data_IF_701682800857
#
_entry.id   IF_701682800857
#
_cell.length_a   1.000
_cell.length_b   1.000
_cell.length_c   1.000
_cell.angle_alpha   90.00
_cell.angle_beta   90.00
_cell.angle_gamma   90.00
#
_symmetry.space_group_name_H-M   'P 1'
#
loop_
_entity.id
_entity.type
_entity.pdbx_description
1 polymer ?
#
# COMPACT_ATOMS: atom_id res chain seq x y z
N UNK A 1 -2.52 -2.81 41.71
CA UNK A 1 -1.38 -1.46 40.55
C UNK A 1 -0.77 -2.97 39.94
N UNK A 2 -1.46 -3.22 38.99
CA UNK A 2 -1.19 -4.32 37.91
C UNK A 2 -0.46 -3.63 36.92
N UNK A 3 1.08 -4.12 37.48
CA UNK A 3 2.48 -3.23 36.26
C UNK A 3 2.07 -3.57 34.97
N UNK A 4 2.55 -3.28 33.82
CA UNK A 4 2.11 -3.51 32.71
C UNK A 4 3.65 -3.63 32.13
N UNK A 5 4.03 -4.58 31.23
CA UNK A 5 5.32 -4.90 31.18
C UNK A 5 5.98 -3.71 30.27
N UNK A 6 7.22 -3.01 30.55
CA UNK A 6 7.16 -2.13 29.62
C UNK A 6 7.80 -2.17 28.41
N UNK A 7 7.17 -2.16 27.57
CA UNK A 7 7.28 -2.24 26.42
C UNK A 7 8.76 -1.80 25.20
N UNK A 8 9.40 -3.17 25.49
CA UNK A 8 10.73 -2.82 24.68
C UNK A 8 10.54 -2.39 23.19
N UNK A 9 10.81 -1.57 23.15
CA UNK A 9 10.99 -0.89 21.59
C UNK A 9 11.52 -2.26 20.87
N UNK A 10 10.68 -2.46 19.69
CA UNK A 10 10.84 -3.75 18.68
C UNK A 10 12.11 -3.96 18.15
N UNK A 11 13.09 -4.42 16.99
CA UNK A 11 13.77 -4.31 16.55
C UNK A 11 14.12 -2.79 15.98
N UNK A 12 14.95 -2.37 15.48
CA UNK A 12 15.28 -1.52 14.29
C UNK A 12 14.71 -1.80 13.29
N UNK A 13 13.92 -0.85 12.38
CA UNK A 13 13.16 -1.04 11.32
C UNK A 13 12.13 -2.36 10.65
N UNK A 14 10.96 -2.45 12.27
CA UNK A 14 10.34 -2.77 11.67
C UNK A 14 9.19 -2.15 10.86
N UNK A 15 8.63 -3.35 9.72
CA UNK A 15 8.26 -3.09 8.54
C UNK A 15 6.00 -3.23 9.09
N UNK A 16 5.11 -2.87 8.73
CA UNK A 16 3.73 -3.25 8.84
C UNK A 16 3.37 -2.73 7.82
N UNK A 17 2.46 -4.35 6.70
CA UNK A 17 1.78 -4.40 5.23
C UNK A 17 0.60 -3.84 5.38
N UNK A 18 -0.36 -2.84 4.94
CA UNK A 18 -1.81 -2.89 5.13
C UNK A 18 -1.95 -3.57 3.67
N UNK A 19 -2.20 -4.77 3.63
CA UNK A 19 -2.84 -5.34 2.03
C UNK A 19 -4.19 -5.29 2.11
N UNK A 20 -4.26 -4.98 0.98
CA UNK A 20 -6.12 -4.79 0.37
C UNK A 20 -6.14 -6.62 -0.21
N UNK A 21 -7.38 -7.07 0.80
CA UNK A 21 -7.69 -8.27 0.10
C UNK A 21 -6.99 -9.83 0.91
N UNK A 22 -7.61 -10.02 1.08
CA UNK A 22 -7.16 -11.47 2.12
C UNK A 22 -6.05 -12.52 1.53
N UNK A 23 -6.86 -12.92 -0.31
CA UNK A 23 -6.15 -13.44 -0.99
C UNK A 23 -4.49 -12.74 -1.45
N UNK A 24 -4.07 -11.59 -1.30
CA UNK A 24 -3.34 -10.79 -1.55
C UNK A 24 -2.77 -10.75 -0.40
N UNK A 25 -3.61 -10.00 0.86
CA UNK A 25 -2.38 -10.51 1.98
C UNK A 25 -1.91 -12.20 2.30
N UNK A 26 -2.49 -13.34 2.49
CA UNK A 26 -2.02 -14.39 1.94
C UNK A 26 -0.75 -14.46 1.36
N UNK A 27 -0.85 -14.15 0.27
CA UNK A 27 0.56 -13.95 -0.80
C UNK A 27 1.47 -13.36 -0.41
N UNK A 28 1.36 -11.98 0.14
CA UNK A 28 2.16 -11.66 1.23
C UNK A 28 3.01 -12.04 1.62
N UNK A 29 1.99 -12.35 2.89
CA UNK A 29 2.79 -13.34 4.11
C UNK A 29 3.57 -14.80 3.65
N UNK A 30 3.38 -15.10 2.61
CA UNK A 30 4.48 -15.92 2.34
C UNK A 30 5.93 -15.44 1.85
N UNK A 31 5.82 -14.17 1.59
CA UNK A 31 6.90 -14.25 0.54
C UNK A 31 7.96 -13.05 1.57
N UNK A 32 6.86 -12.08 2.30
CA UNK A 32 7.80 -11.27 3.52
C UNK A 32 8.71 -11.98 4.09
N UNK A 33 9.76 -11.15 5.03
CA UNK A 33 10.97 -11.50 5.65
C UNK A 33 9.69 -11.18 7.01
N UNK A 34 9.65 -12.12 7.64
CA UNK A 34 8.84 -12.61 9.12
C UNK A 34 9.58 -12.28 10.57
N UNK A 35 11.03 -11.92 10.11
CA UNK A 35 11.85 -11.02 10.68
C UNK A 35 11.71 -10.07 11.51
N UNK A 36 10.76 -9.00 10.02
CA UNK A 36 10.65 -7.73 10.38
C UNK A 36 9.71 -7.09 9.82
N UNK A 37 8.86 -7.80 9.07
CA UNK A 37 7.38 -7.63 8.35
C UNK A 37 6.37 -8.36 8.66
N UNK A 38 5.17 -7.17 9.20
CA UNK A 38 4.14 -7.86 9.55
C UNK A 38 3.31 -7.54 8.40
N UNK A 39 2.03 -8.41 8.07
CA UNK A 39 1.13 -8.23 7.24
C UNK A 39 0.07 -8.24 7.89
N UNK A 40 -0.98 -7.47 7.50
CA UNK A 40 -2.00 -7.12 8.32
C UNK A 40 -3.07 -7.21 6.74
N UNK A 41 -4.02 -7.93 6.33
CA UNK A 41 -4.43 -8.13 5.24
C UNK A 41 -6.21 -7.61 5.71
N UNK A 42 -6.64 -6.71 4.54
CA UNK A 42 -8.02 -6.35 4.76
C UNK A 42 -9.07 -7.03 4.32
N UNK A 43 -10.23 -7.02 5.04
CA UNK A 43 -11.49 -7.65 4.46
C UNK A 43 -12.41 -6.85 4.04
N UNK A 44 -12.73 -6.87 2.57
CA UNK A 44 -13.38 -5.60 2.13
C UNK A 44 -12.97 -4.57 2.01
N UNK A 45 -14.02 -3.27 1.72
CA UNK A 45 -13.33 -1.82 1.44
C UNK A 45 -13.46 -1.27 2.99
N UNK A 46 -12.29 -0.59 3.44
CA UNK A 46 -12.45 0.24 4.62
C UNK A 46 -13.40 1.30 4.75
N UNK A 47 -13.80 1.43 5.64
CA UNK A 47 -15.48 1.81 5.88
C UNK A 47 -14.57 3.81 6.23
N UNK A 48 -15.68 4.75 5.92
CA UNK A 48 -14.66 6.00 6.11
C UNK A 48 -14.59 6.69 7.17
N UNK A 49 -13.51 6.09 7.88
CA UNK A 49 -12.81 6.52 9.27
C UNK A 49 -13.01 8.40 9.80
N UNK A 50 -12.47 8.87 8.52
CA UNK A 50 -12.51 10.32 8.78
C UNK A 50 -13.89 11.27 9.41
N UNK A 51 -14.59 10.16 8.83
CA UNK A 51 -16.01 11.19 9.00
C UNK A 51 -16.45 10.29 10.84
N UNK A 52 -16.09 9.56 10.53
CA UNK A 52 -16.49 7.99 11.64
C UNK A 52 -16.03 8.80 13.38
N UNK A 53 -16.60 8.13 14.36
CA UNK A 53 -16.20 8.20 15.54
C UNK A 53 -15.36 7.31 16.18
N UNK A 54 -14.49 7.92 17.26
CA UNK A 54 -13.55 6.65 18.16
C UNK A 54 -14.16 6.07 18.13
N UNK A 55 -15.37 5.51 18.96
CA UNK A 55 -16.18 4.06 19.36
C UNK A 55 -16.50 3.43 18.01
N UNK A 56 -16.57 4.14 17.05
CA UNK A 56 -17.07 3.21 15.79
C UNK A 56 -15.81 2.90 15.30
N UNK A 57 -14.78 3.39 14.93
CA UNK A 57 -13.29 3.47 14.37
C UNK A 57 -12.93 2.39 15.39
N UNK A 58 -12.80 2.03 16.35
CA UNK A 58 -12.20 1.32 17.71
C UNK A 58 -13.49 -0.19 17.41
N UNK A 59 -14.93 -0.15 17.39
CA UNK A 59 -15.32 -0.91 17.41
C UNK A 59 -14.90 -1.95 15.82
N UNK A 60 -14.60 -1.39 14.58
CA UNK A 60 -14.75 -2.03 13.71
C UNK A 60 -13.21 -2.61 13.25
N UNK A 61 -13.78 -4.13 12.74
CA UNK A 61 -12.89 -5.18 12.85
C UNK A 61 -11.27 -4.89 12.14
N UNK A 62 -11.54 -3.98 11.11
CA UNK A 62 -9.89 -3.49 10.50
C UNK A 62 -9.28 -2.58 11.30
N UNK A 63 -10.16 -1.63 11.57
CA UNK A 63 -9.26 -0.04 12.18
C UNK A 63 -8.95 -0.81 13.70
N UNK A 64 -9.88 -1.74 14.24
CA UNK A 64 -9.57 -2.66 15.78
C UNK A 64 -8.03 -2.92 15.89
N UNK A 65 -8.27 -4.59 14.71
CA UNK A 65 -7.11 -4.84 14.79
C UNK A 65 -5.58 -4.02 14.32
N UNK A 66 -5.60 -3.21 12.97
CA UNK A 66 -4.53 -2.15 13.24
C UNK A 66 -4.36 -1.56 14.57
N UNK A 67 -4.58 -0.76 15.39
CA UNK A 67 -5.08 -0.42 16.40
C UNK A 67 -4.31 -1.15 17.09
N UNK A 68 -4.67 -2.45 17.35
CA UNK A 68 -3.75 -3.29 18.33
C UNK A 68 -2.56 -3.61 17.56
N UNK A 69 -2.46 -3.93 16.92
CA UNK A 69 -1.14 -4.04 15.85
C UNK A 69 0.06 -3.11 15.97
N UNK A 70 -0.61 -2.08 15.86
CA UNK A 70 0.51 -0.96 16.02
C UNK A 70 0.65 -0.45 17.06
N UNK A 71 0.27 -1.11 18.59
CA UNK A 71 0.29 -0.89 19.76
C UNK A 71 0.57 0.89 19.81
N UNK A 72 0.30 1.53 19.64
CA UNK A 72 0.55 3.01 19.93
C UNK A 72 -0.31 3.92 20.52
N UNK A 73 -1.61 3.26 20.81
CA UNK A 73 -3.02 4.01 20.67
C UNK A 73 -3.58 4.61 19.69
N UNK A 74 -4.36 5.50 19.89
CA UNK A 74 -5.00 5.88 18.65
C UNK A 74 -5.46 7.84 19.17
N UNK A 75 -6.01 8.91 18.71
CA UNK A 75 -5.91 9.82 19.10
C UNK A 75 -7.11 10.53 19.67
N UNK A 76 -6.62 10.94 21.28
CA UNK A 76 -6.25 11.77 21.54
C UNK A 76 -4.82 10.83 21.64
N UNK A 77 -5.05 9.87 22.28
CA UNK A 77 -3.84 9.06 23.33
C UNK A 77 -2.87 8.29 22.34
N UNK A 78 -2.54 8.91 20.60
CA UNK A 78 -1.02 8.24 20.07
C UNK A 78 0.03 8.44 20.57
N UNK A 79 0.85 7.60 20.85
CA UNK A 79 2.05 7.97 21.15
C UNK A 79 3.32 7.18 20.09
N UNK A 80 3.91 8.22 19.04
CA UNK A 80 4.84 7.66 18.31
C UNK A 80 5.95 6.83 18.75
N UNK A 81 6.34 7.11 20.29
CA UNK A 81 7.52 6.35 20.52
C UNK A 81 6.89 5.29 21.19
N UNK A 82 5.49 4.55 21.52
CA UNK A 82 5.16 3.21 21.58
C UNK A 82 4.89 2.74 20.09
N UNK A 83 5.38 3.44 19.26
CA UNK A 83 5.36 2.58 17.67
C UNK A 83 6.57 2.21 17.44
N UNK A 84 6.27 0.72 17.17
CA UNK A 84 7.21 -0.24 16.98
C UNK A 84 7.82 -0.01 15.59
N UNK A 85 6.76 0.21 14.14
CA UNK A 85 7.16 0.10 13.38
C UNK A 85 7.68 1.66 12.65
N UNK A 86 8.42 1.44 11.93
CA UNK A 86 9.50 2.67 11.20
C UNK A 86 8.18 2.68 10.43
N UNK A 87 8.28 1.83 9.03
CA UNK A 87 6.89 2.04 8.44
C UNK A 87 5.83 1.30 8.08
N UNK A 88 5.36 1.92 8.03
CA UNK A 88 4.00 1.23 8.20
C UNK A 88 3.61 1.56 6.33
N UNK A 89 3.31 0.58 5.45
CA UNK A 89 3.11 0.62 3.93
C UNK A 89 2.04 0.07 3.87
N UNK A 90 1.05 1.24 2.93
CA UNK A 90 -0.21 0.46 2.08
C UNK A 90 -0.09 -0.10 0.96
N UNK A 91 -0.30 -1.36 0.56
CA UNK A 91 -0.15 -1.68 -0.35
C UNK A 91 -2.12 -2.47 -0.92
N UNK A 92 -2.28 -1.58 -1.93
CA UNK A 92 -3.34 -1.34 -2.74
C UNK A 92 -3.21 -2.21 -4.26
N UNK A 93 -4.79 -2.52 -4.71
CA UNK A 93 -4.50 -3.14 -6.14
C UNK A 93 -4.26 -1.57 -7.38
N UNK A 94 -3.86 -1.24 -7.99
CA UNK A 94 -3.86 -0.23 -8.86
C UNK A 94 -4.65 0.01 -9.93
N UNK A 95 -5.68 -0.17 -9.55
CA UNK A 95 -7.19 0.14 -10.23
C UNK A 95 -8.16 1.09 -9.22
N UNK A 96 -9.39 1.92 -9.48
CA UNK A 96 -9.95 2.49 -9.03
C UNK A 96 -10.60 2.08 -7.36
N UNK A 97 -10.61 0.99 -7.37
CA UNK A 97 -11.17 0.75 -6.07
C UNK A 97 -9.95 0.69 -5.34
N UNK A 98 -9.09 -0.05 -5.29
CA UNK A 98 -7.95 -0.02 -4.95
C UNK A 98 -6.99 1.44 -4.46
N UNK A 99 -7.55 2.43 -5.35
CA UNK A 99 -6.93 4.20 -5.26
C UNK A 99 -8.29 4.59 -4.37
N UNK A 100 -9.19 4.57 -3.89
CA UNK A 100 -10.40 4.58 -3.53
C UNK A 100 -10.13 3.53 -1.81
N UNK A 101 -9.90 2.88 -1.66
CA UNK A 101 -9.21 1.90 -0.58
C UNK A 101 -8.34 2.66 0.18
N UNK A 102 -7.39 2.91 -0.49
CA UNK A 102 -6.09 3.68 -0.22
C UNK A 102 -6.45 4.81 -0.03
N UNK A 103 -7.34 5.41 -0.46
CA UNK A 103 -7.66 7.13 0.37
C UNK A 103 -8.05 6.78 1.33
N UNK A 104 -8.83 6.08 1.90
CA UNK A 104 -10.10 5.80 3.14
C UNK A 104 -9.01 5.47 4.17
N UNK A 105 -7.86 4.69 4.02
CA UNK A 105 -6.68 4.18 5.04
C UNK A 105 -5.96 5.38 5.08
N UNK A 106 -5.60 5.89 4.38
CA UNK A 106 -4.63 7.72 4.43
C UNK A 106 -5.28 8.54 4.85
N UNK A 107 -6.45 9.11 5.32
CA UNK A 107 -7.59 9.35 6.23
C UNK A 107 -7.94 9.04 7.31
N UNK A 108 -7.82 7.45 7.70
CA UNK A 108 -7.29 7.15 8.71
C UNK A 108 -6.35 7.67 9.19
N UNK A 109 -4.93 7.37 8.83
CA UNK A 109 -4.22 7.25 9.73
C UNK A 109 -3.86 9.11 10.03
N UNK A 110 -4.13 10.08 8.97
CA UNK A 110 -4.30 11.75 8.97
C UNK A 110 -5.00 11.75 9.95
N UNK A 111 -6.38 11.36 10.30
CA UNK A 111 -7.14 11.96 11.59
C UNK A 111 -6.70 11.30 12.92
N UNK A 112 -6.21 9.78 12.49
CA UNK A 112 -6.39 9.10 13.90
C UNK A 112 -5.27 9.13 14.13
N UNK A 113 -4.18 9.33 13.72
CA UNK A 113 -2.73 8.93 13.72
C UNK A 113 -2.08 9.80 13.29
N UNK A 114 -1.85 10.79 12.68
CA UNK A 114 -1.02 12.09 11.91
C UNK A 114 0.26 11.74 12.48
N UNK A 115 0.82 11.42 13.71
CA UNK A 115 2.31 11.82 14.09
C UNK A 115 3.13 10.53 13.24
N UNK A 116 2.60 9.80 12.76
CA UNK A 116 2.60 8.85 11.74
C UNK A 116 3.03 9.54 9.94
N UNK A 117 2.53 9.97 9.81
CA UNK A 117 2.79 11.13 8.72
C UNK A 117 3.60 11.97 8.99
N UNK A 118 3.79 12.98 9.70
CA UNK A 118 4.81 13.74 10.01
C UNK A 118 5.62 13.02 10.37
N UNK A 119 6.03 12.32 10.88
CA UNK A 119 7.26 11.37 11.41
C UNK A 119 8.15 10.39 9.93
N UNK A 120 7.29 11.02 8.97
CA UNK A 120 7.18 9.91 7.57
C UNK A 120 7.16 8.84 7.57
N UNK A 121 7.28 8.02 8.49
CA UNK A 121 6.91 6.61 8.70
C UNK A 121 5.13 5.54 7.85
N UNK A 122 4.52 6.69 7.12
CA UNK A 122 3.51 6.52 6.42
C UNK A 122 3.97 6.49 4.79
N UNK A 123 3.82 4.83 3.76
CA UNK A 123 4.12 4.95 2.48
C UNK A 123 2.85 3.88 2.14
N UNK A 124 3.02 4.12 0.35
CA UNK A 124 1.97 3.31 -0.28
C UNK A 124 3.36 2.88 -1.23
N UNK A 125 2.83 1.34 -1.86
CA UNK A 125 3.88 0.57 -2.34
C UNK A 125 2.94 0.83 -3.72
N UNK A 126 3.98 0.63 -5.23
CA UNK A 126 3.52 0.94 -6.28
C UNK A 126 4.05 -0.62 -7.08
N UNK A 127 2.45 -1.58 -7.56
CA UNK A 127 2.48 -2.85 -7.45
C UNK A 127 2.60 -2.36 -9.42
N UNK A 128 3.01 -3.35 -9.92
CA UNK A 128 2.91 -3.10 -11.71
C UNK A 128 1.78 -3.39 -12.00
N UNK A 129 1.19 -2.69 -13.14
CA UNK A 129 -0.18 -2.85 -14.12
C UNK A 129 -0.08 -3.84 -14.91
N UNK A 130 0.65 -4.48 -15.52
CA UNK A 130 1.27 -5.14 -16.40
C UNK A 130 2.69 -5.69 -16.72
N UNK A 131 2.72 -6.75 -17.43
CA UNK A 131 4.27 -7.48 -17.56
C UNK A 131 3.88 -7.10 -19.37
N UNK A 132 5.13 -6.27 -19.65
CA UNK A 132 5.61 -6.36 -20.89
C UNK A 132 6.68 -7.21 -21.28
N UNK A 133 6.51 -8.16 -22.44
CA UNK A 133 7.69 -8.97 -22.91
C UNK A 133 8.02 -9.05 -24.59
N UNK A 134 8.93 -8.39 -24.79
CA UNK A 134 10.09 -8.37 -25.65
C UNK A 134 10.31 -9.80 -26.41
N UNK A 135 9.65 -10.46 -27.40
CA UNK A 135 9.52 -12.07 -27.68
C UNK A 135 10.21 -12.08 -28.78
N UNK A 136 11.15 -11.17 -28.83
CA UNK A 136 12.64 -11.10 -29.79
C UNK A 136 13.71 -11.02 -29.14
N UNK A 137 13.64 -10.34 -27.53
CA UNK A 137 14.68 -10.32 -27.25
C UNK A 137 14.93 -11.05 -25.85
N UNK A 138 13.58 -11.87 -25.30
CA UNK A 138 13.01 -12.03 -24.39
C UNK A 138 13.18 -11.21 -23.21
N UNK A 139 13.32 -9.50 -23.13
CA UNK A 139 13.57 -8.89 -22.33
C UNK A 139 11.70 -8.53 -21.93
N UNK A 140 12.21 -8.58 -20.38
CA UNK A 140 10.88 -8.11 -19.53
C UNK A 140 11.05 -6.94 -19.04
N UNK A 141 9.75 -6.11 -18.59
CA UNK A 141 9.56 -5.25 -18.19
C UNK A 141 7.96 -5.18 -17.36
N UNK A 142 8.51 -4.14 -16.03
CA UNK A 142 6.84 -4.08 -14.82
C UNK A 142 6.83 -2.73 -15.13
N UNK A 143 6.18 -2.39 -15.94
CA UNK A 143 5.76 -0.82 -15.73
C UNK A 143 4.62 -0.44 -14.55
N UNK A 144 4.25 0.47 -14.08
CA UNK A 144 4.04 0.76 -12.52
C UNK A 144 2.86 1.98 -12.79
N UNK A 145 2.65 2.27 -14.26
CA UNK A 145 1.47 3.74 -14.64
C UNK A 145 1.47 3.47 -16.14
N UNK A 146 0.56 3.93 -16.47
CA UNK A 146 0.21 3.90 -18.16
C UNK A 146 1.35 4.90 -18.74
N UNK A 147 1.74 5.97 -18.19
CA UNK A 147 2.95 6.82 -18.89
C UNK A 147 4.46 5.84 -18.79
N UNK A 148 4.62 5.37 -17.98
CA UNK A 148 6.14 4.46 -17.59
C UNK A 148 6.30 3.08 -19.05
N UNK A 149 4.87 2.15 -19.08
CA UNK A 149 4.47 1.68 -20.03
C UNK A 149 4.59 2.06 -21.41
N UNK A 150 4.15 3.36 -21.58
CA UNK A 150 4.45 3.83 -22.88
C UNK A 150 5.90 4.28 -23.27
N UNK A 151 6.58 4.86 -22.39
CA UNK A 151 8.05 4.94 -22.40
C UNK A 151 8.27 3.87 -22.71
N UNK A 152 8.89 2.80 -22.03
CA UNK A 152 8.87 1.48 -22.13
C UNK A 152 8.69 1.09 -23.50
N UNK A 153 7.68 1.17 -24.13
CA UNK A 153 7.57 0.31 -25.62
C UNK A 153 7.79 1.24 -26.34
N UNK A 154 7.93 2.62 -26.23
CA UNK A 154 8.60 3.63 -27.15
C UNK A 154 9.86 3.43 -27.30
N UNK A 155 10.51 3.02 -26.02
CA UNK A 155 11.92 2.89 -26.04
C UNK A 155 12.21 1.47 -26.85
N UNK A 156 11.75 0.11 -26.52
CA UNK A 156 12.10 -1.12 -27.43
C UNK A 156 11.52 -0.58 -28.84
N UNK A 157 10.68 -0.03 -29.25
CA UNK A 157 10.72 -0.29 -30.71
C UNK A 157 11.52 1.21 -31.36
N UNK A 158 12.00 1.84 -30.36
CA UNK A 158 13.26 2.56 -31.33
C UNK A 158 14.42 1.80 -31.37
N UNK A 159 14.96 0.74 -30.48
CA UNK A 159 15.90 -0.03 -30.59
C UNK A 159 15.56 -1.34 -31.29
N UNK A 160 14.32 -1.40 -31.83
CA UNK A 160 14.60 -2.97 -32.61
C UNK A 160 14.99 -2.41 -34.00
N UNK A 161 15.52 -2.95 -34.89
CA UNK A 161 15.77 -3.41 -36.31
C UNK A 161 14.64 -3.34 -36.72
N UNK A 162 14.36 -2.34 -38.23
CA UNK A 162 13.17 -2.41 -38.91
C UNK A 162 13.10 -3.91 -39.00
N UNK A 163 11.40 -4.26 -38.45
CA UNK A 163 10.73 -5.62 -38.69
C UNK A 163 10.95 -6.17 -37.19
N UNK A 164 11.59 -5.86 -36.05
CA UNK A 164 11.36 -6.72 -34.87
C UNK A 164 10.41 -6.26 -33.78
N UNK A 165 10.13 -4.81 -34.36
CA UNK A 165 8.90 -3.86 -33.62
C UNK A 165 7.88 -3.91 -32.79
N UNK A 166 7.44 -5.38 -33.71
CA UNK A 166 6.18 -6.05 -33.45
C UNK A 166 5.75 -7.13 -32.73
N UNK A 167 6.53 -7.58 -32.08
CA UNK A 167 6.33 -9.01 -30.80
C UNK A 167 6.89 -8.70 -29.72
N UNK A 168 6.20 -7.43 -29.14
CA UNK A 168 5.75 -6.96 -27.99
C UNK A 168 4.19 -7.64 -26.80
N UNK A 169 4.62 -8.75 -26.16
CA UNK A 169 3.35 -9.06 -25.53
C UNK A 169 3.02 -8.47 -24.14
N UNK A 170 1.72 -8.14 -24.06
CA UNK A 170 1.81 -7.43 -22.99
C UNK A 170 0.37 -8.37 -22.09
N UNK A 171 0.64 -8.26 -20.60
CA UNK A 171 -0.31 -9.58 -20.04
C UNK A 171 -0.52 -8.49 -18.69
N UNK A 172 -1.98 -7.78 -18.80
CA UNK A 172 -2.34 -6.89 -17.48
C UNK A 172 -1.93 -7.80 -16.37
N UNK A 173 -2.17 -7.10 -15.01
CA UNK A 173 -2.45 -7.35 -13.86
C UNK A 173 -3.78 -7.59 -13.30
N UNK A 174 -4.66 -8.66 -12.92
CA UNK A 174 -6.31 -7.90 -12.70
C UNK A 174 -6.34 -7.61 -10.98
N UNK A 175 -4.65 -7.79 -10.23
CA UNK A 175 -4.97 -6.97 -8.83
C UNK A 175 -3.43 -7.66 -8.50
N UNK A 176 -2.98 -7.60 -7.09
CA UNK A 176 -2.02 -7.97 -6.57
C UNK A 176 -1.79 -9.26 -6.09
N UNK A 177 -2.71 -10.20 -6.09
CA UNK A 177 -2.49 -11.70 -6.41
C UNK A 177 -2.54 -12.55 -7.45
N UNK A 178 -2.46 -11.76 -8.41
CA UNK A 178 -2.08 -11.85 -10.01
C UNK A 178 -0.84 -12.08 -10.30
N UNK A 179 0.33 -11.07 -9.33
CA UNK A 179 1.18 -11.04 -9.99
C UNK A 179 2.44 -12.23 -9.83
N UNK A 180 1.77 -13.47 -9.37
CA UNK A 180 2.79 -14.45 -8.47
C UNK A 180 3.66 -14.30 -7.52
N UNK A 181 4.15 -15.15 -6.73
CA UNK A 181 4.95 -15.10 -5.93
C UNK A 181 6.43 -14.14 -5.78
N UNK A 182 7.15 -14.42 -7.14
CA UNK A 182 8.37 -13.97 -7.31
C UNK A 182 8.51 -12.31 -7.31
N UNK A 183 7.30 -12.25 -8.04
CA UNK A 183 7.24 -10.89 -8.61
C UNK A 183 6.36 -9.55 -7.68
N UNK A 184 5.88 -10.78 -6.97
CA UNK A 184 5.03 -9.77 -5.36
C UNK A 184 6.07 -9.95 -4.55
N UNK A 185 6.78 -10.03 -4.36
CA UNK A 185 8.37 -10.26 -3.26
C UNK A 185 8.98 -9.32 -4.15
N UNK A 186 9.95 -8.74 -4.97
CA UNK A 186 10.48 -8.25 -5.74
C UNK A 186 9.99 -7.23 -6.12
N UNK A 187 8.81 -6.86 -6.12
CA UNK A 187 7.98 -5.85 -6.74
C UNK A 187 7.56 -4.81 -5.55
N UNK A 188 7.38 -5.25 -4.84
CA UNK A 188 6.47 -4.86 -4.19
C UNK A 188 7.08 -4.83 -2.44
N UNK A 189 7.42 -6.52 -1.92
CA UNK A 189 7.95 -6.50 -0.63
C UNK A 189 9.60 -6.36 -0.39
N UNK A 190 10.16 -6.54 -0.82
CA UNK A 190 11.87 -6.92 -0.65
C UNK A 190 12.46 -5.07 -0.74
N UNK A 191 12.62 -5.11 0.30
CA UNK A 191 13.06 -3.51 0.65
C UNK A 191 14.58 -3.31 -0.44
N UNK A 192 14.89 -4.32 -1.22
CA UNK A 192 16.00 -3.65 -1.47
C UNK A 192 15.87 -2.73 -2.88
N UNK A 193 14.45 -3.93 -3.03
CA UNK A 193 13.81 -3.52 -5.16
C UNK A 193 12.49 -3.06 -5.10
N UNK A 194 11.81 -3.26 -4.48
CA UNK A 194 10.28 -2.29 -3.72
C UNK A 194 10.35 -0.77 -4.25
N UNK A 195 9.00 -0.16 -4.80
CA UNK A 195 9.11 1.08 -5.18
C UNK A 195 7.82 1.34 -3.68
N UNK A 196 8.22 2.29 -3.31
CA UNK A 196 7.63 2.83 -2.24
C UNK A 196 7.70 4.85 -2.24
N UNK A 197 6.04 4.97 -2.03
CA UNK A 197 6.34 6.59 -1.97
C UNK A 197 6.01 6.49 -0.38
N UNK A 198 6.63 7.80 -0.04
CA UNK A 198 6.40 8.24 1.31
C UNK A 198 5.10 9.30 1.03
N UNK A 199 3.95 8.96 2.22
CA UNK A 199 3.11 9.92 2.05
C UNK A 199 2.98 10.62 2.99
N UNK A 200 2.64 11.67 2.89
CA UNK A 200 2.40 13.48 4.10
C UNK A 200 1.13 13.64 4.29
N UNK A 201 1.05 15.09 5.18
CA UNK A 201 -0.02 15.51 5.17
C UNK A 201 -0.48 16.14 4.15
N UNK A 202 0.08 16.44 3.29
CA UNK A 202 -0.42 16.91 2.03
C UNK A 202 -1.02 16.60 1.61
N UNK A 203 -0.51 15.08 1.14
CA UNK A 203 -1.23 14.29 0.17
C UNK A 203 -2.35 13.52 0.95
N UNK A 204 -2.63 13.89 2.15
CA UNK A 204 -3.93 13.20 2.68
C UNK A 204 -4.91 14.64 2.03
N UNK A 205 -4.71 15.57 2.58
CA UNK A 205 -5.70 16.93 2.21
C UNK A 205 -5.79 17.03 1.19
N UNK A 206 -4.72 16.96 0.07
CA UNK A 206 -5.12 16.96 -1.63
C UNK A 206 -6.55 15.66 -1.67
N UNK A 207 -5.99 14.54 -1.57
CA UNK A 207 -7.04 13.16 -1.60
C UNK A 207 -8.24 13.93 -1.31
N UNK A 208 -8.63 14.82 0.34
CA UNK A 208 -9.88 14.84 0.68
C UNK A 208 -10.23 15.92 -0.15
N UNK A 209 -9.57 16.78 -0.58
CA UNK A 209 -10.03 17.85 -1.88
C UNK A 209 -11.22 17.27 -3.12
N UNK A 210 -10.19 15.98 -3.67
CA UNK A 210 -10.67 14.76 -4.43
C UNK A 210 -11.84 14.21 -4.63
N UNK A 211 -11.79 13.98 -3.27
CA UNK A 211 -12.63 12.65 -2.53
C UNK A 211 -13.61 12.55 -1.61
N UNK A 212 -13.23 13.90 -0.46
CA UNK A 212 -13.26 13.44 0.88
C UNK A 212 -14.53 14.43 1.34
N UNK A 213 -14.69 15.63 0.14
CA UNK A 213 -15.71 16.42 0.45
C UNK A 213 -16.50 17.05 -0.66
N UNK A 214 -18.38 16.80 -0.48
CA UNK A 214 -18.90 16.63 -1.68
C UNK A 214 -19.03 15.77 -2.66
N UNK A 215 -18.58 15.03 -2.80
CA UNK A 215 -18.45 13.66 -4.57
C UNK A 215 -19.53 12.63 -4.07
N UNK A 216 -19.70 12.70 -2.65
CA UNK A 216 -21.06 11.45 -2.23
C UNK A 216 -22.00 12.26 -1.48
N UNK A 217 -22.28 13.39 -1.97
CA UNK A 217 -23.63 13.80 -1.44
C UNK A 217 -24.33 14.63 -2.68
N UNK A 218 -24.75 13.26 -3.63
CA UNK A 218 -25.88 13.43 -4.61
C UNK A 218 -26.42 11.72 -4.88
N UNK A 219 -27.35 11.25 -4.65
CA UNK A 219 -28.22 10.25 -5.28
C UNK A 219 -28.59 8.70 -4.37
N UNK A 220 -29.29 9.50 -3.21
CA UNK A 220 -30.68 7.94 -3.08
C UNK A 220 -30.68 8.60 -1.14
#
# INVERSE_FOLDING_TARGET
MTSHPAHSPGPLGQELFVVEGESAGSAAQRVCDRDFQTVLSMQGKPMNAWKASIAKVQSNSLFGQLIQTIDAGIAPEFDLQRCRFEKVILLFDPDADGIHGCSLMLWFFYRWMPQLLDAGRLFVAHPPICELTDLASGNRAYPRHPAQREKILAQWRSASSKGASELIEQKPFRGLASLGQELLHTSCINPRSRVIRRLRIEDAQASLKVFGADSYSKDN
#
